data_IF_012877810769
#
_entry.id   IF_012877810769
#
_cell.length_a   1.000
_cell.length_b   1.000
_cell.length_c   1.000
_cell.angle_alpha   90.00
_cell.angle_beta   90.00
_cell.angle_gamma   90.00
#
_symmetry.space_group_name_H-M   'P 1'
#
loop_
_entity.id
_entity.type
_entity.pdbx_description
1 polymer ?
#
# COMPACT_ATOMS: atom_id res chain seq x y z
N UNK A 1 -45.39 28.57 62.81
CA UNK A 1 -45.77 29.77 62.99
C UNK A 1 -44.33 30.80 62.17
N UNK A 2 -45.17 31.68 61.26
CA UNK A 2 -44.27 33.24 60.52
C UNK A 2 -42.69 32.41 60.25
N UNK A 3 -42.51 33.05 58.86
CA UNK A 3 -43.24 34.25 57.85
C UNK A 3 -42.15 34.29 56.90
N UNK A 4 -42.48 34.43 55.55
CA UNK A 4 -42.05 35.10 54.67
C UNK A 4 -41.22 36.34 54.68
N UNK A 5 -40.03 36.43 53.59
CA UNK A 5 -39.46 37.90 53.33
C UNK A 5 -38.93 37.25 51.77
N UNK A 6 -38.95 37.38 51.03
CA UNK A 6 -38.38 38.08 49.80
C UNK A 6 -37.58 38.97 49.77
N UNK A 7 -36.02 38.79 49.30
CA UNK A 7 -35.45 40.15 48.91
C UNK A 7 -34.49 40.24 47.53
N UNK A 8 -34.89 40.69 46.83
CA UNK A 8 -34.90 41.18 45.48
C UNK A 8 -33.69 41.80 46.06
N UNK A 9 -32.21 41.66 45.16
CA UNK A 9 -31.43 42.45 44.84
C UNK A 9 -30.83 42.46 43.69
N UNK A 10 -31.25 43.42 42.84
CA UNK A 10 -30.67 44.30 41.22
C UNK A 10 -29.60 44.20 41.69
N UNK A 11 -28.28 43.94 41.20
CA UNK A 11 -26.84 44.72 40.92
C UNK A 11 -27.09 44.76 39.60
N UNK A 12 -26.54 45.55 39.11
CA UNK A 12 -26.36 46.75 37.70
C UNK A 12 -24.99 45.66 37.00
N UNK A 13 -24.62 45.57 35.86
CA UNK A 13 -23.80 45.41 34.80
C UNK A 13 -22.84 45.71 34.91
N UNK A 14 -21.38 44.93 35.07
CA UNK A 14 -20.28 45.56 34.39
C UNK A 14 -19.96 44.24 33.71
N UNK A 15 -19.90 44.61 32.30
CA UNK A 15 -19.80 44.09 31.27
C UNK A 15 -17.92 44.48 31.20
N UNK A 16 -17.10 43.01 31.32
CA UNK A 16 -15.85 42.93 31.03
C UNK A 16 -16.34 41.45 29.97
N UNK A 17 -16.12 42.45 28.69
CA UNK A 17 -16.27 41.49 27.58
C UNK A 17 -14.99 40.80 27.37
N UNK A 18 -14.57 39.47 27.94
CA UNK A 18 -13.50 38.58 27.40
C UNK A 18 -13.88 38.45 26.29
N UNK A 19 -13.15 38.73 25.23
CA UNK A 19 -12.96 37.77 23.88
C UNK A 19 -12.05 36.84 24.26
N UNK A 20 -12.26 35.87 24.54
CA UNK A 20 -11.41 34.78 24.09
C UNK A 20 -11.93 34.23 22.61
N UNK A 21 -10.92 34.18 21.58
CA UNK A 21 -10.86 33.73 20.04
C UNK A 21 -11.06 32.10 20.76
N UNK A 22 -11.95 31.62 20.93
CA UNK A 22 -12.08 30.08 20.61
C UNK A 22 -11.63 30.30 19.16
N UNK A 23 -9.96 29.92 19.20
CA UNK A 23 -9.51 28.73 17.24
C UNK A 23 -10.44 27.93 18.17
N UNK A 24 -11.38 27.29 17.37
CA UNK A 24 -11.91 26.37 16.92
C UNK A 24 -10.67 25.97 16.06
N UNK A 25 -9.97 25.01 16.45
CA UNK A 25 -9.32 23.79 15.12
C UNK A 25 -10.14 23.34 14.86
N UNK A 26 -11.33 23.82 13.37
CA UNK A 26 -11.51 22.89 12.95
C UNK A 26 -10.84 22.07 12.20
N UNK A 27 -10.82 20.92 13.37
CA UNK A 27 -10.17 19.59 12.43
C UNK A 27 -11.12 19.41 11.29
N UNK A 28 -10.73 19.31 9.88
CA UNK A 28 -11.53 19.04 9.29
C UNK A 28 -11.75 17.52 9.12
N UNK A 29 -12.90 16.77 10.00
CA UNK A 29 -12.76 15.54 9.21
C UNK A 29 -13.07 15.11 7.67
N UNK A 30 -12.60 15.07 7.36
CA UNK A 30 -12.57 15.21 5.88
C UNK A 30 -13.10 13.33 6.14
N UNK A 31 -14.59 12.86 6.43
CA UNK A 31 -14.99 11.80 6.39
C UNK A 31 -14.80 11.61 4.97
N UNK A 32 -14.03 10.73 4.56
CA UNK A 32 -14.04 9.89 3.62
C UNK A 32 -15.15 8.70 3.83
N UNK A 33 -16.43 9.70 2.86
CA UNK A 33 -17.81 9.18 2.12
C UNK A 33 -16.93 8.18 1.35
N UNK A 34 -17.19 6.62 1.22
CA UNK A 34 -16.53 6.04 0.50
C UNK A 34 -17.18 6.01 -0.62
N UNK A 35 -17.34 7.15 -1.32
CA UNK A 35 -18.05 7.64 -2.73
C UNK A 35 -17.63 8.94 -2.73
N UNK A 36 -16.13 9.17 -2.79
CA UNK A 36 -15.30 10.29 -3.68
C UNK A 36 -15.23 10.27 -5.56
N UNK A 37 -16.34 10.67 -5.98
CA UNK A 37 -16.92 10.92 -7.44
C UNK A 37 -15.52 11.02 -8.13
N UNK A 38 -14.47 9.98 -8.65
CA UNK A 38 -13.78 9.81 -9.42
C UNK A 38 -13.71 11.10 -10.41
N UNK A 39 -13.09 11.70 -10.66
CA UNK A 39 -13.00 12.79 -11.09
C UNK A 39 -12.54 12.99 -12.59
N UNK A 40 -12.99 13.29 -13.61
CA UNK A 40 -12.93 12.73 -14.91
C UNK A 40 -11.69 14.44 -15.48
N UNK A 41 -10.30 13.55 -15.84
CA UNK A 41 -9.71 14.19 -16.18
C UNK A 41 -9.05 13.87 -17.66
N UNK A 42 -8.76 15.44 -18.24
CA UNK A 42 -7.94 15.09 -19.46
C UNK A 42 -6.51 15.50 -19.81
N UNK A 43 -5.85 14.22 -20.00
CA UNK A 43 -4.19 14.34 -20.39
C UNK A 43 -3.97 14.29 -21.69
N UNK A 44 -3.22 15.54 -21.83
CA UNK A 44 -2.23 16.10 -23.20
C UNK A 44 -1.10 15.14 -23.63
N UNK A 45 -0.65 14.38 -24.81
CA UNK A 45 0.32 14.05 -25.48
C UNK A 45 1.39 15.14 -24.35
N UNK A 46 2.49 14.63 -24.36
CA UNK A 46 3.82 15.93 -24.27
C UNK A 46 4.23 16.27 -25.52
N UNK A 47 4.33 17.74 -25.57
CA UNK A 47 4.18 18.51 -26.83
C UNK A 47 5.70 18.59 -26.61
N UNK A 48 6.30 18.26 -27.92
CA UNK A 48 8.07 18.58 -27.86
C UNK A 48 7.97 20.27 -28.58
N UNK A 49 8.55 20.96 -27.82
CA UNK A 49 8.87 22.48 -28.27
C UNK A 49 9.85 22.61 -28.12
N UNK A 50 10.69 21.57 -29.09
CA UNK A 50 12.49 21.82 -29.07
C UNK A 50 13.25 21.56 -27.93
N UNK A 51 12.67 20.27 -27.52
CA UNK A 51 13.09 19.35 -26.37
C UNK A 51 14.06 18.65 -27.72
N UNK A 52 15.44 18.45 -26.54
CA UNK A 52 16.10 17.44 -26.78
C UNK A 52 16.31 16.31 -27.36
N UNK A 53 15.09 15.78 -27.07
CA UNK A 53 13.95 14.10 -26.46
C UNK A 53 13.65 13.78 -27.90
N UNK A 54 13.87 12.72 -28.20
CA UNK A 54 13.56 11.79 -29.29
C UNK A 54 11.26 12.04 -29.01
N UNK A 55 10.52 11.65 -29.63
CA UNK A 55 9.07 11.57 -29.42
C UNK A 55 9.01 10.47 -28.63
N UNK A 56 9.60 9.18 -29.07
CA UNK A 56 9.10 7.96 -28.40
C UNK A 56 9.88 7.95 -27.01
N UNK A 57 10.57 8.69 -26.57
CA UNK A 57 10.98 9.52 -25.48
C UNK A 57 10.03 9.46 -24.46
N UNK A 58 9.26 10.94 -24.70
CA UNK A 58 8.35 11.37 -24.53
C UNK A 58 7.25 11.32 -24.31
N UNK A 59 7.04 10.10 -25.24
CA UNK A 59 5.75 9.49 -25.49
C UNK A 59 5.30 7.98 -23.93
N UNK A 60 6.87 7.82 -24.07
CA UNK A 60 6.97 6.68 -22.27
C UNK A 60 6.95 7.37 -21.05
N UNK A 61 7.17 8.88 -21.47
CA UNK A 61 7.29 8.95 -19.99
C UNK A 61 5.22 9.79 -20.03
N UNK A 62 4.62 9.77 -21.11
CA UNK A 62 3.64 10.01 -21.16
C UNK A 62 2.47 9.02 -20.61
N UNK A 63 3.01 7.51 -20.88
CA UNK A 63 2.13 6.49 -20.53
C UNK A 63 2.36 6.08 -19.02
N UNK A 64 4.04 6.80 -18.13
CA UNK A 64 3.49 7.04 -16.70
C UNK A 64 2.82 7.63 -16.29
N UNK A 65 2.75 9.37 -16.60
CA UNK A 65 1.58 10.23 -16.25
C UNK A 65 0.26 9.59 -16.22
N UNK A 66 0.04 9.07 -17.69
CA UNK A 66 -1.31 8.02 -17.60
C UNK A 66 -1.26 7.17 -16.64
N UNK A 67 -1.20 6.17 -16.64
CA UNK A 67 -0.76 5.09 -15.52
C UNK A 67 -0.97 5.68 -14.50
N UNK A 68 -0.26 6.08 -13.88
CA UNK A 68 -0.36 7.15 -12.45
C UNK A 68 -1.70 7.69 -12.34
N UNK A 69 -2.30 8.73 -12.98
CA UNK A 69 -3.36 9.71 -13.09
C UNK A 69 -5.10 8.81 -13.06
N UNK A 70 -4.38 7.62 -13.98
CA UNK A 70 -5.83 6.80 -13.92
C UNK A 70 -5.75 5.50 -13.01
N UNK A 71 -5.02 5.39 -12.11
CA UNK A 71 -5.14 4.91 -11.36
C UNK A 71 -4.44 5.16 -9.70
N UNK A 72 -4.97 6.37 -9.97
CA UNK A 72 -4.57 7.33 -7.86
C UNK A 72 -6.18 7.12 -7.35
N UNK A 73 -7.30 6.74 -7.59
CA UNK A 73 -8.97 6.58 -7.14
C UNK A 73 -8.96 7.63 -6.94
N UNK A 74 -8.95 8.78 -7.66
CA UNK A 74 -9.22 10.21 -7.08
C UNK A 74 -9.58 10.62 -8.76
N UNK A 75 -9.12 10.08 -10.28
CA UNK A 75 -8.92 10.90 -11.34
C UNK A 75 -9.16 9.44 -12.38
N UNK A 76 -9.71 9.69 -13.70
CA UNK A 76 -10.16 9.15 -14.44
C UNK A 76 -9.49 9.48 -15.46
N UNK A 77 -8.77 9.16 -16.38
CA UNK A 77 -8.44 9.63 -17.80
C UNK A 77 -9.02 9.41 -19.10
N UNK A 78 -9.78 10.29 -19.48
CA UNK A 78 -10.49 10.54 -20.37
C UNK A 78 -9.90 10.44 -21.82
N UNK A 79 -10.76 9.47 -22.27
CA UNK A 79 -10.26 8.76 -24.32
C UNK A 79 -10.14 10.00 -24.56
N UNK A 80 -9.28 10.38 -25.41
CA UNK A 80 -9.31 11.74 -25.96
C UNK A 80 -9.59 11.76 -27.66
N UNK A 81 -11.05 12.21 -27.69
CA UNK A 81 -11.32 12.30 -28.95
C UNK A 81 -10.83 13.93 -29.50
N UNK A 82 -10.17 14.84 -28.93
CA UNK A 82 -9.92 15.78 -29.17
C UNK A 82 -8.48 16.46 -29.36
N UNK A 83 -7.94 16.21 -30.41
CA UNK A 83 -6.58 15.79 -31.10
C UNK A 83 -6.22 16.82 -32.06
N UNK A 84 -7.67 17.47 -32.38
CA UNK A 84 -7.47 18.48 -33.10
C UNK A 84 -7.80 19.82 -32.73
N UNK A 85 -8.71 20.32 -31.10
CA UNK A 85 -8.69 21.59 -30.81
C UNK A 85 -7.79 22.38 -30.66
N UNK A 86 -8.04 23.85 -31.04
CA UNK A 86 -6.32 24.70 -30.93
C UNK A 86 -6.47 24.78 -29.47
N UNK A 87 -7.49 24.95 -28.40
CA UNK A 87 -7.60 25.37 -27.02
C UNK A 87 -6.31 23.83 -26.44
N UNK A 88 -6.50 22.93 -27.20
CA UNK A 88 -5.47 21.88 -26.34
C UNK A 88 -4.45 21.70 -27.12
N UNK A 89 -3.91 22.37 -27.75
CA UNK A 89 -2.35 22.33 -28.53
C UNK A 89 -1.95 24.02 -27.76
N UNK A 90 -2.29 24.87 -27.27
CA UNK A 90 -2.04 25.67 -26.58
C UNK A 90 -1.87 25.81 -25.14
N UNK A 91 -0.63 26.48 -24.66
CA UNK A 91 -0.48 26.76 -23.53
C UNK A 91 -0.51 28.04 -22.56
N UNK A 92 -1.28 29.20 -23.36
CA UNK A 92 -1.80 30.28 -23.27
C UNK A 92 -2.31 29.90 -22.01
N UNK A 93 -2.33 30.43 -20.59
CA UNK A 93 -3.52 30.61 -19.95
C UNK A 93 -4.61 30.82 -19.90
N UNK A 94 -5.25 32.31 -20.45
CA UNK A 94 -6.48 32.58 -20.91
C UNK A 94 -7.13 31.84 -21.79
N UNK A 95 -6.28 30.96 -23.34
CA UNK A 95 -6.91 30.12 -24.04
C UNK A 95 -7.00 28.79 -23.39
N UNK A 96 -5.93 27.88 -22.80
CA UNK A 96 -5.75 27.06 -22.58
C UNK A 96 -6.66 26.14 -21.42
N UNK A 97 -7.15 27.33 -20.44
CA UNK A 97 -7.19 26.98 -19.03
C UNK A 97 -8.48 27.63 -18.95
N UNK A 98 -9.53 27.53 -19.76
CA UNK A 98 -10.91 28.24 -19.79
C UNK A 98 -12.12 27.33 -18.97
N UNK A 99 -12.68 27.59 -17.80
CA UNK A 99 -13.32 26.90 -16.89
C UNK A 99 -14.91 26.32 -17.85
N UNK A 100 -15.17 27.36 -18.40
CA UNK A 100 -16.17 27.29 -19.19
C UNK A 100 -16.50 26.15 -20.48
N UNK A 101 -14.97 26.42 -21.15
CA UNK A 101 -14.99 25.24 -22.44
C UNK A 101 -14.71 23.95 -21.40
N UNK A 102 -13.90 23.64 -20.76
CA UNK A 102 -13.28 22.25 -20.04
C UNK A 102 -15.05 22.18 -19.39
N UNK A 103 -15.93 22.64 -18.34
CA UNK A 103 -16.85 22.54 -17.65
C UNK A 103 -17.59 21.72 -19.08
N UNK A 104 -18.51 22.45 -19.93
CA UNK A 104 -18.98 21.97 -21.05
C UNK A 104 -18.33 20.56 -21.78
N UNK A 105 -17.36 20.31 -21.55
CA UNK A 105 -16.90 18.80 -21.84
C UNK A 105 -16.92 18.07 -20.57
N UNK A 106 -17.41 18.35 -19.42
CA UNK A 106 -17.65 17.13 -18.91
C UNK A 106 -16.31 17.00 -17.63
N UNK A 107 -15.47 18.15 -17.80
CA UNK A 107 -13.84 17.61 -17.68
C UNK A 107 -13.67 18.51 -16.52
N UNK A 108 -12.97 17.94 -15.17
CA UNK A 108 -12.97 18.59 -13.73
C UNK A 108 -11.63 18.89 -13.53
N UNK A 109 -10.42 18.07 -14.43
CA UNK A 109 -9.19 18.32 -14.18
C UNK A 109 -8.45 18.10 -15.56
N UNK A 110 -7.43 19.45 -15.78
CA UNK A 110 -7.00 19.07 -16.78
C UNK A 110 -5.18 19.06 -17.18
N UNK A 111 -4.65 17.75 -17.46
CA UNK A 111 -3.48 18.17 -17.39
C UNK A 111 -2.43 18.05 -18.50
N UNK A 112 -1.60 19.00 -18.85
CA UNK A 112 -0.67 19.45 -20.12
C UNK A 112 0.47 19.41 -20.19
N UNK A 113 1.39 18.56 -20.99
CA UNK A 113 2.68 18.89 -20.90
C UNK A 113 3.64 19.13 -22.01
N UNK A 114 4.55 20.58 -21.66
CA UNK A 114 5.19 20.02 -22.96
C UNK A 114 7.26 20.02 -22.53
N UNK A 115 7.42 19.46 -23.44
CA UNK A 115 9.23 19.65 -23.39
C UNK A 115 9.87 20.89 -23.83
N UNK A 116 10.92 21.08 -23.38
CA UNK A 116 11.07 22.60 -23.41
C UNK A 116 12.98 22.26 -23.51
N UNK A 117 13.76 22.15 -24.54
CA UNK A 117 15.44 21.65 -24.01
C UNK A 117 15.37 20.26 -23.19
N UNK A 118 15.80 20.23 -21.68
CA UNK A 118 15.96 19.05 -20.91
C UNK A 118 14.54 19.71 -20.24
N UNK A 119 13.81 20.32 -19.94
CA UNK A 119 13.24 20.54 -19.06
C UNK A 119 11.51 20.07 -19.74
N UNK A 120 10.78 19.62 -18.56
CA UNK A 120 9.39 19.13 -18.75
C UNK A 120 8.56 19.82 -17.85
N UNK A 121 7.41 20.60 -18.30
CA UNK A 121 7.00 21.48 -17.80
C UNK A 121 5.35 21.03 -18.01
N UNK A 122 4.78 20.80 -16.85
CA UNK A 122 3.39 20.17 -16.96
C UNK A 122 2.67 20.83 -15.93
N UNK A 123 1.08 22.10 -16.40
CA UNK A 123 0.45 22.01 -16.07
C UNK A 123 -0.63 21.60 -15.60
N UNK A 124 -1.48 21.49 -14.35
CA UNK A 124 -2.37 21.29 -13.46
C UNK A 124 -3.86 22.45 -13.40
N UNK A 125 -4.84 22.30 -14.20
CA UNK A 125 -5.87 23.13 -14.28
C UNK A 125 -7.22 22.12 -13.64
N UNK A 126 -7.23 22.54 -12.71
CA UNK A 126 -8.67 22.34 -11.92
C UNK A 126 -9.72 23.38 -12.09
N UNK A 127 -10.75 22.35 -13.38
CA UNK A 127 -11.39 23.46 -14.30
C UNK A 127 -12.64 23.82 -13.13
N UNK A 128 -13.15 23.22 -12.06
CA UNK A 128 -14.34 23.55 -11.06
C UNK A 128 -13.85 24.71 -10.00
N UNK A 129 -12.82 25.00 -9.43
CA UNK A 129 -12.28 26.51 -8.85
C UNK A 129 -11.39 27.31 -9.48
N UNK A 130 -11.12 26.86 -10.86
CA UNK A 130 -10.29 28.14 -11.78
C UNK A 130 -8.89 28.21 -11.12
N UNK A 131 -8.08 26.91 -10.64
CA UNK A 131 -6.99 26.77 -9.98
C UNK A 131 -6.06 26.11 -10.84
N UNK A 132 -4.85 26.91 -11.55
CA UNK A 132 -3.70 26.67 -12.08
C UNK A 132 -2.63 26.76 -11.87
N UNK A 133 -1.86 25.12 -11.60
CA UNK A 133 -0.82 24.84 -11.08
C UNK A 133 0.38 24.86 -12.07
N UNK A 134 1.88 24.89 -11.90
CA UNK A 134 2.43 24.64 -13.01
C UNK A 134 3.72 23.63 -12.12
N UNK A 135 4.42 22.87 -12.89
CA UNK A 135 5.57 21.95 -12.22
C UNK A 135 6.89 21.88 -13.39
N UNK A 136 8.14 22.08 -12.91
CA UNK A 136 8.55 22.36 -13.58
C UNK A 136 9.78 20.65 -13.52
N UNK A 137 10.22 19.43 -14.35
CA UNK A 137 11.21 18.35 -14.08
C UNK A 137 12.11 18.81 -14.92
N UNK A 138 13.02 18.50 -14.66
CA UNK A 138 14.67 18.65 -14.86
C UNK A 138 14.68 16.91 -15.52
N UNK A 139 14.58 16.74 -17.26
CA UNK A 139 15.00 15.20 -17.93
C UNK A 139 16.03 15.13 -17.82
N UNK A 140 16.96 13.93 -17.46
CA UNK A 140 17.82 12.97 -17.72
C UNK A 140 18.15 12.47 -19.43
N UNK A 141 17.43 12.36 -19.74
CA UNK A 141 17.31 11.39 -21.03
C UNK A 141 17.19 10.00 -20.67
N UNK A 142 17.60 9.47 -19.63
CA UNK A 142 17.58 7.78 -19.16
C UNK A 142 16.36 7.47 -18.38
N UNK A 143 15.31 7.26 -19.54
CA UNK A 143 13.97 6.52 -19.49
C UNK A 143 14.15 5.98 -17.71
N UNK A 144 14.90 5.39 -17.10
CA UNK A 144 14.50 4.15 -15.99
C UNK A 144 14.27 5.62 -14.85
N UNK A 145 15.65 6.73 -15.12
CA UNK A 145 15.46 7.41 -13.84
C UNK A 145 14.25 8.48 -14.06
N UNK A 146 13.82 8.85 -15.44
CA UNK A 146 13.28 10.20 -15.27
C UNK A 146 11.77 9.63 -14.82
N UNK A 147 11.70 8.00 -15.50
CA UNK A 147 10.07 7.44 -15.03
C UNK A 147 10.25 7.55 -13.14
N UNK A 148 11.06 7.52 -12.64
CA UNK A 148 10.53 7.80 -10.86
C UNK A 148 10.54 9.07 -10.56
N UNK A 149 10.83 10.21 -11.15
CA UNK A 149 10.58 11.44 -11.48
C UNK A 149 9.40 12.13 -11.75
N UNK A 150 8.88 11.19 -12.87
CA UNK A 150 7.56 11.51 -13.17
C UNK A 150 6.23 11.11 -12.68
N UNK A 151 6.60 9.61 -11.47
CA UNK A 151 5.76 8.87 -10.52
C UNK A 151 5.74 10.05 -9.17
N UNK A 152 7.17 10.62 -8.84
CA UNK A 152 7.17 11.77 -8.02
C UNK A 152 6.16 13.06 -8.31
N UNK A 153 6.41 13.30 -9.73
CA UNK A 153 5.51 14.78 -9.91
C UNK A 153 3.78 14.13 -9.81
N UNK A 154 3.74 12.91 -10.41
CA UNK A 154 1.93 12.76 -10.25
C UNK A 154 1.57 12.61 -8.57
N UNK A 155 2.71 11.81 -7.81
CA UNK A 155 2.63 12.05 -6.42
C UNK A 155 2.09 13.45 -5.58
N UNK A 156 3.07 14.18 -6.58
CA UNK A 156 2.39 16.02 -5.85
C UNK A 156 1.31 16.73 -6.70
N UNK A 157 0.86 16.36 -7.55
CA UNK A 157 -0.01 16.47 -8.48
C UNK A 157 -1.25 15.50 -7.36
N UNK A 158 -1.54 14.61 -7.24
CA UNK A 158 -2.13 14.07 -6.14
C UNK A 158 -2.59 14.79 -4.70
N UNK A 159 -1.39 15.19 -4.14
CA UNK A 159 -1.14 15.91 -3.35
C UNK A 159 -1.80 17.79 -3.06
N UNK A 160 -1.43 17.92 -4.12
CA UNK A 160 -2.13 19.42 -4.47
C UNK A 160 -3.61 19.92 -4.85
N UNK A 161 -3.78 18.84 -5.62
CA UNK A 161 -5.58 18.80 -5.98
C UNK A 161 -6.60 17.77 -5.13
N UNK A 162 -6.17 17.01 -3.94
CA UNK A 162 -6.46 16.32 -2.87
C UNK A 162 -6.27 16.14 -1.84
N UNK A 163 -5.14 16.82 -1.10
CA UNK A 163 -4.87 16.57 0.12
C UNK A 163 -4.06 15.41 0.73
N UNK A 164 -3.84 14.60 -0.18
CA UNK A 164 -3.29 13.24 -0.05
C UNK A 164 -2.31 13.20 -0.99
N UNK A 165 -0.90 12.80 -0.35
CA UNK A 165 -0.23 12.07 -1.08
C UNK A 165 -0.13 11.09 -1.80
N UNK A 166 0.48 10.95 -2.93
CA UNK A 166 0.43 9.93 -3.61
C UNK A 166 1.07 8.41 -3.37
N UNK A 167 1.16 7.20 -4.09
CA UNK A 167 2.17 6.41 -3.73
C UNK A 167 3.21 5.84 -4.92
N UNK A 168 3.01 6.53 -6.34
CA UNK A 168 3.57 6.19 -7.41
C UNK A 168 5.01 5.91 -7.59
N UNK A 169 5.90 6.90 -5.96
CA UNK A 169 7.01 6.78 -6.42
C UNK A 169 8.15 5.88 -5.33
N UNK A 170 6.57 5.18 -4.95
CA UNK A 170 7.54 4.09 -3.56
C UNK A 170 7.51 2.46 -4.95
N UNK A 171 8.16 1.54 -4.01
CA UNK A 171 8.69 0.58 -4.84
C UNK A 171 8.09 -0.47 -4.19
N UNK A 172 7.91 -1.83 -5.10
CA UNK A 172 7.51 -2.89 -4.86
C UNK A 172 8.90 -4.28 -4.63
N UNK A 173 8.44 -4.91 -3.52
CA UNK A 173 9.36 -6.19 -3.11
C UNK A 173 8.27 -7.48 -3.76
N UNK A 174 8.38 -8.15 -4.11
CA UNK A 174 7.78 -9.83 -4.52
C UNK A 174 8.86 -11.07 -4.82
N UNK A 175 8.13 -12.12 -4.73
CA UNK A 175 9.02 -13.59 -5.23
C UNK A 175 8.46 -14.02 -6.31
N UNK A 176 9.32 -14.12 -7.25
CA UNK A 176 9.30 -15.00 -8.49
C UNK A 176 10.00 -16.13 -8.75
N UNK A 177 8.41 -17.14 -8.95
CA UNK A 177 9.14 -18.32 -8.83
C UNK A 177 9.11 -19.05 -10.51
N UNK A 178 10.22 -19.26 -10.54
CA UNK A 178 10.69 -20.17 -11.98
C UNK A 178 11.07 -21.69 -11.71
N UNK A 179 11.26 -22.38 -13.30
CA UNK A 179 11.52 -23.55 -13.69
C UNK A 179 13.08 -23.51 -12.90
N UNK A 180 13.59 -24.41 -12.55
CA UNK A 180 15.70 -24.43 -11.86
C UNK A 180 15.65 -25.15 -12.95
N UNK A 181 16.60 -25.17 -14.24
CA UNK A 181 17.71 -25.68 -15.04
C UNK A 181 18.45 -26.10 -14.99
N UNK A 182 19.24 -25.49 -13.60
CA UNK A 182 20.37 -25.70 -12.91
C UNK A 182 20.84 -27.08 -11.95
N UNK A 183 19.62 -26.94 -11.04
CA UNK A 183 19.63 -28.52 -10.03
C UNK A 183 18.58 -29.10 -10.34
N UNK A 184 18.81 -29.99 -10.91
CA UNK A 184 18.22 -31.41 -10.94
C UNK A 184 17.21 -31.68 -10.13
N UNK A 185 17.47 -31.53 -8.62
CA UNK A 185 16.48 -32.13 -7.64
C UNK A 185 15.71 -31.18 -7.18
N UNK A 186 15.42 -30.10 -7.74
CA UNK A 186 15.00 -28.98 -7.50
C UNK A 186 14.59 -28.06 -9.18
N UNK A 187 13.27 -28.86 -8.68
CA UNK A 187 12.08 -28.25 -10.10
C UNK A 187 11.96 -26.76 -9.77
N UNK A 188 11.82 -26.60 -8.63
CA UNK A 188 11.59 -24.79 -8.46
C UNK A 188 12.45 -24.14 -8.01
N UNK A 189 12.43 -23.16 -8.78
CA UNK A 189 13.43 -22.02 -7.77
C UNK A 189 12.46 -20.43 -7.55
N UNK A 190 12.91 -19.92 -6.43
CA UNK A 190 12.29 -18.61 -6.39
C UNK A 190 13.50 -17.51 -5.87
N UNK A 191 12.99 -16.35 -6.28
CA UNK A 191 14.04 -15.36 -6.40
C UNK A 191 12.86 -14.07 -5.52
N UNK A 192 13.52 -13.13 -4.99
CA UNK A 192 13.21 -11.47 -4.67
C UNK A 192 13.70 -10.76 -5.93
N UNK A 193 12.54 -10.07 -6.19
CA UNK A 193 12.79 -8.67 -7.22
C UNK A 193 12.23 -7.71 -6.50
N UNK A 194 12.53 -6.66 -6.98
CA UNK A 194 12.21 -5.41 -6.78
C UNK A 194 11.27 -4.33 -8.01
N UNK A 195 10.70 -3.75 -7.94
CA UNK A 195 9.99 -3.04 -9.19
C UNK A 195 9.71 -1.68 -8.55
N UNK A 196 9.24 -0.60 -9.75
CA UNK A 196 8.49 0.61 -9.66
C UNK A 196 6.79 -0.21 -9.59
N UNK A 197 6.13 0.37 -9.16
CA UNK A 197 5.08 0.12 -8.25
C UNK A 197 4.24 -0.18 -9.80
N UNK A 198 4.44 0.14 -11.04
CA UNK A 198 3.66 -0.21 -12.27
C UNK A 198 4.31 -1.29 -12.80
N UNK A 199 5.63 -2.40 -12.33
CA UNK A 199 5.95 -2.81 -12.69
C UNK A 199 7.53 -3.06 -13.54
N UNK A 200 7.39 -1.68 -14.11
CA UNK A 200 9.04 -1.54 -14.89
C UNK A 200 9.87 -0.89 -13.82
N UNK A 201 11.27 -1.14 -14.40
CA UNK A 201 12.28 -0.94 -13.66
C UNK A 201 12.36 -2.40 -12.91
N UNK A 202 11.81 -3.48 -12.97
CA UNK A 202 11.65 -4.87 -12.40
C UNK A 202 13.64 -5.47 -12.14
N UNK A 203 14.25 -5.44 -11.21
CA UNK A 203 15.30 -5.97 -10.93
C UNK A 203 15.69 -7.20 -10.00
N UNK A 204 16.02 -8.52 -10.15
CA UNK A 204 16.09 -9.65 -9.62
C UNK A 204 17.31 -9.06 -8.26
N UNK A 205 17.17 -9.20 -7.10
CA UNK A 205 17.73 -8.95 -5.90
C UNK A 205 18.43 -9.75 -5.34
N UNK A 206 18.41 -11.12 -5.68
CA UNK A 206 19.05 -12.41 -5.13
C UNK A 206 19.20 -13.47 -6.29
N UNK A 207 20.12 -14.20 -6.45
CA UNK A 207 20.66 -15.01 -7.16
C UNK A 207 21.03 -16.18 -6.47
N UNK A 208 20.15 -16.76 -5.66
CA UNK A 208 20.69 -18.08 -4.45
C UNK A 208 20.44 -19.49 -5.04
N UNK A 209 19.59 -19.54 -6.25
CA UNK A 209 19.33 -20.80 -6.81
C UNK A 209 18.68 -21.37 -5.60
N UNK A 210 17.63 -21.02 -5.18
CA UNK A 210 16.93 -21.85 -4.01
C UNK A 210 15.58 -21.48 -3.96
N UNK A 211 14.75 -21.47 -2.61
CA UNK A 211 13.09 -21.35 -2.37
C UNK A 211 13.27 -19.98 -1.67
N UNK A 212 13.31 -19.20 -2.54
CA UNK A 212 12.96 -17.47 -1.35
C UNK A 212 11.70 -16.51 -1.67
N UNK A 213 10.96 -16.75 -0.55
CA UNK A 213 9.59 -16.20 -0.68
C UNK A 213 9.47 -14.95 0.30
N UNK A 214 8.44 -14.48 0.54
CA UNK A 214 7.90 -13.25 1.34
C UNK A 214 8.77 -12.01 1.30
N UNK A 215 9.00 -11.74 0.86
CA UNK A 215 10.55 -10.30 1.09
C UNK A 215 9.17 -9.06 1.59
N UNK A 216 9.75 -7.99 2.58
CA UNK A 216 9.57 -7.31 3.01
C UNK A 216 10.40 -5.76 3.33
N UNK A 217 10.02 -4.80 3.30
CA UNK A 217 10.53 -3.67 3.72
C UNK A 217 11.31 -3.77 5.22
N UNK A 218 12.28 -3.49 5.38
CA UNK A 218 12.77 -3.04 6.73
C UNK A 218 12.18 -1.39 6.94
N UNK A 219 11.07 -1.35 8.04
CA UNK A 219 11.19 0.41 7.85
C UNK A 219 12.35 0.96 8.45
N UNK A 220 12.60 1.89 8.65
CA UNK A 220 13.55 3.29 8.70
C UNK A 220 14.87 2.82 8.36
N UNK A 221 15.18 1.45 7.07
CA UNK A 221 15.82 1.06 6.40
C UNK A 221 16.22 1.40 5.11
N UNK A 222 16.82 2.14 4.38
CA UNK A 222 16.91 2.42 3.07
C UNK A 222 17.95 1.17 2.24
N UNK A 223 18.33 0.26 3.12
CA UNK A 223 19.12 -0.77 2.45
C UNK A 223 19.21 -2.11 2.18
N UNK A 224 18.15 -2.57 3.80
CA UNK A 224 17.83 -3.51 3.70
C UNK A 224 16.12 -4.02 3.89
N UNK A 225 16.10 -5.28 3.26
CA UNK A 225 14.86 -5.96 3.44
C UNK A 225 14.66 -7.25 4.24
N UNK A 226 13.87 -8.00 4.46
CA UNK A 226 13.88 -9.52 4.70
C UNK A 226 13.00 -10.05 4.21
N UNK A 227 13.54 -11.08 3.86
CA UNK A 227 12.76 -12.85 3.25
C UNK A 227 13.16 -13.98 3.80
N UNK A 228 12.30 -14.78 4.14
CA UNK A 228 11.91 -16.21 4.01
C UNK A 228 12.91 -17.11 3.15
N UNK A 229 14.40 -17.76 3.08
CA UNK A 229 14.97 -19.04 2.63
C UNK A 229 14.95 -20.24 3.18
N UNK A 230 14.88 -21.19 1.89
CA UNK A 230 14.63 -22.26 2.28
C UNK A 230 16.12 -22.91 1.88
N UNK A 231 17.60 -21.85 1.68
CA UNK A 231 18.81 -22.78 1.10
C UNK A 231 19.30 -23.58 2.11
N UNK A 232 19.49 -23.69 2.96
CA UNK A 232 20.32 -24.25 3.92
C UNK A 232 19.25 -25.50 5.09
N UNK A 233 17.57 -25.77 4.17
CA UNK A 233 17.19 -27.12 5.07
C UNK A 233 15.63 -26.18 5.77
N UNK A 234 15.78 -25.75 6.81
CA UNK A 234 14.18 -25.55 7.22
C UNK A 234 14.27 -23.80 7.20
N UNK A 235 13.09 -23.42 6.42
CA UNK A 235 13.12 -22.41 6.07
C UNK A 235 13.34 -20.82 7.29
N UNK A 236 13.66 -19.93 7.20
CA UNK A 236 14.94 -18.80 7.97
C UNK A 236 14.32 -17.90 7.80
N UNK A 237 13.61 -16.90 8.67
CA UNK A 237 14.13 -15.42 7.91
C UNK A 237 15.34 -14.52 8.18
N UNK A 238 15.57 -14.15 6.61
CA UNK A 238 16.87 -13.96 6.64
C UNK A 238 16.71 -12.03 6.15
N UNK A 239 17.85 -11.74 6.08
CA UNK A 239 18.40 -10.18 6.13
C UNK A 239 19.38 -10.00 4.68
N UNK A 240 18.04 -9.24 3.97
CA UNK A 240 19.37 -9.47 2.79
C UNK A 240 19.77 -7.55 2.81
N UNK A 241 20.18 -7.50 1.44
CA UNK A 241 20.59 -5.61 0.96
C UNK A 241 20.64 -5.37 -0.21
N UNK A 242 20.11 -4.02 -0.60
CA UNK A 242 19.88 -3.75 -1.88
C UNK A 242 21.24 -3.41 -2.44
N UNK A 243 22.22 -2.78 -1.90
CA UNK A 243 23.75 -2.58 -2.26
C UNK A 243 23.96 -3.88 -2.43
N UNK A 244 24.21 -5.20 -1.66
CA UNK A 244 24.99 -5.94 -1.80
C UNK A 244 24.05 -7.89 -2.22
N UNK A 245 23.75 -7.93 -2.81
CA UNK A 245 22.46 -8.95 -3.20
C UNK A 245 23.04 -10.32 -2.61
N UNK A 246 24.69 -10.18 -2.61
CA UNK A 246 24.96 -11.41 -1.63
C UNK A 246 25.12 -11.36 -0.45
N UNK A 247 24.93 -10.51 0.05
CA UNK A 247 24.87 -10.57 1.68
C UNK A 247 23.50 -11.16 1.92
N UNK A 248 23.84 -11.90 3.07
CA UNK A 248 21.98 -12.88 3.23
C UNK A 248 22.16 -13.32 4.41
N UNK A 249 21.54 -13.24 5.55
CA UNK A 249 22.23 -13.63 6.99
C UNK A 249 20.50 -13.94 7.91
N UNK A 250 20.46 -15.27 8.60
CA UNK A 250 19.28 -14.96 9.84
C UNK A 250 19.39 -14.45 10.82
N UNK A 251 18.46 -13.92 11.27
CA UNK A 251 18.23 -12.92 12.20
C UNK A 251 17.61 -13.49 12.95
N UNK A 252 17.22 -14.53 13.13
CA UNK A 252 16.30 -15.17 14.40
C UNK A 252 17.32 -16.46 15.14
N UNK A 253 17.77 -16.70 16.24
CA UNK A 253 18.59 -17.63 16.66
C UNK A 253 16.96 -18.38 17.39
N UNK A 254 16.19 -19.10 16.41
CA UNK A 254 15.24 -20.16 16.83
C UNK A 254 15.42 -21.10 15.91
N UNK A 255 15.00 -22.85 17.08
CA UNK A 255 15.01 -23.67 16.24
C UNK A 255 13.59 -24.13 15.25
N UNK A 256 13.51 -25.53 14.13
CA UNK A 256 12.41 -25.21 13.59
C UNK A 256 12.02 -24.49 12.28
N UNK A 257 10.96 -24.32 11.83
CA UNK A 257 11.06 -23.46 10.43
C UNK A 257 10.28 -22.15 11.33
N UNK A 258 10.80 -21.30 10.44
CA UNK A 258 10.62 -19.22 10.47
C UNK A 258 9.94 -19.27 9.06
N UNK A 259 8.72 -19.00 9.36
CA UNK A 259 7.43 -18.61 8.10
C UNK A 259 6.88 -17.43 8.66
N UNK A 260 6.13 -16.46 7.55
CA UNK A 260 5.01 -15.45 7.16
C UNK A 260 5.44 -14.58 8.39
N UNK A 261 6.43 -14.03 7.71
CA UNK A 261 7.20 -12.46 8.89
C UNK A 261 6.12 -11.32 8.89
N UNK A 262 6.20 -10.76 9.80
CA UNK A 262 5.15 -9.41 9.74
C UNK A 262 6.02 -9.00 10.46
N UNK A 263 6.46 -6.98 10.20
CA UNK A 263 7.17 -6.38 11.11
C UNK A 263 6.45 -5.02 11.36
N UNK A 264 6.45 -4.39 12.41
CA UNK A 264 5.88 -3.56 12.85
C UNK A 264 6.14 -2.25 12.41
N UNK A 265 5.49 -0.91 12.24
CA UNK A 265 5.62 0.37 11.64
C UNK A 265 6.80 0.97 12.02
N UNK A 266 7.46 0.55 13.36
CA UNK A 266 8.38 0.94 13.98
C UNK A 266 9.94 0.58 13.68
N UNK A 267 9.78 -1.25 12.91
CA UNK A 267 10.72 -2.14 12.56
C UNK A 267 11.18 -2.48 14.23
N UNK A 268 10.50 -2.30 15.51
CA UNK A 268 11.01 -2.68 16.78
C UNK A 268 10.42 -4.11 17.39
N UNK A 269 9.29 -4.89 16.24
CA UNK A 269 8.94 -5.75 16.39
C UNK A 269 8.32 -6.68 15.14
N UNK A 270 9.18 -8.40 15.40
CA UNK A 270 8.65 -9.03 13.89
C UNK A 270 8.16 -10.38 14.88
N UNK A 271 6.79 -10.49 13.85
CA UNK A 271 5.74 -11.79 14.02
C UNK A 271 5.83 -12.63 13.03
N UNK A 272 5.78 -13.86 13.40
CA UNK A 272 6.06 -14.90 12.48
C UNK A 272 5.75 -16.24 12.98
N UNK A 273 5.59 -16.73 12.71
CA UNK A 273 5.09 -18.54 12.73
C UNK A 273 6.41 -19.11 12.60
N UNK A 274 6.08 -20.14 13.78
CA UNK A 274 7.32 -21.57 14.03
C UNK A 274 6.63 -22.16 15.05
N UNK A 275 7.13 -23.86 14.42
CA UNK A 275 6.96 -24.93 14.74
C UNK A 275 7.67 -24.92 15.90
N UNK A 276 8.72 -24.50 16.44
CA UNK A 276 9.92 -24.77 17.53
C UNK A 276 9.66 -24.92 18.99
N UNK A 277 7.81 -24.69 19.04
CA UNK A 277 7.04 -25.51 20.47
C UNK A 277 6.58 -26.59 20.30
N UNK A 278 6.48 -27.50 18.76
CA UNK A 278 5.93 -28.19 18.85
C UNK A 278 4.39 -28.12 17.72
N UNK A 279 4.36 -27.50 17.55
CA UNK A 279 3.18 -26.85 16.31
C UNK A 279 3.52 -25.41 15.91
N UNK A 280 2.66 -24.98 14.36
CA UNK A 280 2.54 -23.81 14.04
C UNK A 280 1.68 -22.31 14.60
N UNK A 281 3.09 -21.71 15.90
CA UNK A 281 2.43 -21.29 16.61
C UNK A 281 3.09 -19.70 16.39
N UNK A 282 2.14 -18.93 16.93
CA UNK A 282 3.01 -17.51 16.68
C UNK A 282 3.71 -16.59 17.52
N UNK A 283 5.07 -16.24 17.18
CA UNK A 283 5.86 -15.79 17.74
C UNK A 283 5.90 -14.51 17.32
N UNK A 284 7.03 -13.85 18.71
CA UNK A 284 6.80 -11.95 18.42
C UNK A 284 8.93 -12.39 18.89
N UNK A 285 9.62 -11.73 18.33
CA UNK A 285 10.44 -11.13 18.27
C UNK A 285 11.13 -9.43 18.53
N UNK A 286 11.85 -9.38 19.56
CA UNK A 286 11.81 -7.58 19.61
C UNK A 286 13.29 -7.55 19.37
N UNK A 287 13.33 -5.78 18.43
CA UNK A 287 14.48 -5.33 17.68
C UNK A 287 15.42 -4.30 18.34
N UNK A 288 16.12 -3.83 18.35
CA UNK A 288 16.85 -2.58 18.83
C UNK A 288 16.86 -1.72 17.61
N UNK A 289 17.32 -0.17 17.72
CA UNK A 289 17.10 0.36 16.67
C UNK A 289 18.17 0.00 14.83
N UNK A 290 19.39 -0.81 15.48
CA UNK A 290 19.68 -1.24 14.38
C UNK A 290 19.40 -2.75 14.11
N UNK A 291 18.28 -3.08 14.40
CA UNK A 291 17.27 -4.22 13.39
C UNK A 291 18.29 -5.89 13.59
N UNK A 292 19.05 -5.23 14.83
CA UNK A 292 19.64 -6.52 16.22
C UNK A 292 18.11 -7.05 16.89
N UNK A 293 17.93 -8.75 17.28
CA UNK A 293 17.28 -9.27 17.87
C UNK A 293 17.96 -8.90 19.31
N UNK A 294 16.59 -8.38 20.53
CA UNK A 294 16.66 -8.28 21.62
C UNK A 294 16.00 -9.70 22.23
N UNK A 295 17.01 -10.54 23.07
CA UNK A 295 16.04 -11.45 23.90
C UNK A 295 16.18 -12.52 23.18
N UNK A 296 15.11 -13.67 23.60
CA UNK A 296 14.82 -14.64 22.68
C UNK A 296 13.17 -14.25 22.34
N UNK A 297 13.18 -15.25 21.02
CA UNK A 297 11.34 -14.75 20.36
C UNK A 297 10.50 -15.91 21.79
N UNK A 298 9.58 -14.55 21.70
CA UNK A 298 8.04 -15.13 22.36
C UNK A 298 7.19 -16.06 21.72
N UNK A 299 6.77 -16.99 21.93
CA UNK A 299 5.57 -17.46 22.23
C UNK A 299 4.54 -16.81 22.74
N UNK A 300 4.14 -16.28 21.52
CA UNK A 300 2.72 -15.21 21.50
C UNK A 300 1.70 -15.93 21.82
N UNK A 301 1.22 -17.03 21.20
CA UNK A 301 -0.27 -17.16 20.50
C UNK A 301 0.51 -18.80 20.45
N UNK A 302 -0.35 -19.54 20.86
CA UNK A 302 -0.84 -21.26 20.86
C UNK A 302 -1.98 -21.67 21.24
N UNK A 303 -2.52 -22.52 20.27
CA UNK A 303 -4.03 -23.25 20.73
C UNK A 303 -3.79 -24.92 20.67
N UNK A 304 -4.01 -25.74 21.11
CA UNK A 304 -3.98 -27.00 21.12
C UNK A 304 -4.42 -27.74 19.86
N UNK A 305 -4.00 -28.35 19.02
CA UNK A 305 -4.54 -29.05 17.90
C UNK A 305 -4.83 -28.11 16.59
N UNK A 306 -4.08 -26.58 16.60
CA UNK A 306 -4.50 -25.66 15.72
C UNK A 306 -2.92 -25.30 15.58
N UNK A 307 -3.68 -24.38 13.80
CA UNK A 307 -2.58 -23.84 13.00
C UNK A 307 -2.62 -22.57 13.54
N UNK A 308 -1.97 -21.72 13.09
CA UNK A 308 -1.17 -20.44 13.83
C UNK A 308 -1.02 -19.77 12.10
N UNK A 309 -1.29 -18.56 11.63
CA UNK A 309 -0.86 -18.46 9.91
C UNK A 309 -0.40 -16.85 9.90
N UNK A 310 -0.05 -16.40 9.24
CA UNK A 310 -0.21 -14.93 8.20
C UNK A 310 -0.50 -13.92 9.42
N UNK A 311 0.51 -13.24 10.31
CA UNK A 311 0.36 -12.09 11.51
C UNK A 311 1.00 -11.15 10.88
N UNK A 312 0.06 -9.92 11.13
CA UNK A 312 -0.03 -8.33 10.83
C UNK A 312 -0.37 -7.83 11.53
N UNK A 313 0.76 -6.66 11.83
CA UNK A 313 0.72 -5.60 13.42
C UNK A 313 -0.33 -4.61 12.67
N UNK A 314 -1.39 -4.23 13.96
CA UNK A 314 -2.03 -3.20 13.64
C UNK A 314 -0.71 -1.96 13.57
N UNK A 315 -1.43 -0.73 12.73
CA UNK A 315 -0.40 0.52 12.96
C UNK A 315 -0.04 0.84 14.21
N UNK A 316 -0.18 0.89 15.13
CA UNK A 316 0.19 1.77 16.56
C UNK A 316 1.30 0.52 17.26
N UNK A 317 1.07 -1.17 16.44
CA UNK A 317 2.00 -2.10 17.01
C UNK A 317 1.87 -2.74 18.23
N UNK A 318 0.26 -2.36 18.56
CA UNK A 318 -0.24 -2.60 20.01
C UNK A 318 -0.93 -4.93 19.52
N UNK A 319 -1.45 -4.60 18.18
CA UNK A 319 -2.50 -5.66 18.23
C UNK A 319 -1.77 -6.43 17.31
N UNK A 320 -2.06 -8.02 17.13
CA UNK A 320 -1.84 -8.75 15.92
C UNK A 320 -3.37 -9.07 15.08
N UNK A 321 -3.39 -9.24 14.03
CA UNK A 321 -4.27 -10.02 13.36
C UNK A 321 -3.49 -11.00 13.21
N UNK A 322 -4.21 -12.03 12.68
CA UNK A 322 -3.42 -13.51 12.21
C UNK A 322 -4.69 -14.80 12.06
N UNK A 323 -4.13 -15.36 11.12
CA UNK A 323 -5.41 -16.62 10.85
C UNK A 323 -4.64 -17.84 12.17
N UNK A 324 -6.66 -18.11 12.42
CA UNK A 324 -6.50 -19.79 13.11
C UNK A 324 -7.86 -20.33 12.92
N UNK A 325 -7.45 -21.78 12.55
CA UNK A 325 -8.44 -22.94 12.59
C UNK A 325 -8.94 -23.34 13.96
N UNK A 326 -8.65 -22.75 15.02
CA UNK A 326 -8.83 -23.10 16.54
C UNK A 326 -10.37 -23.23 17.01
N UNK A 327 -11.56 -22.55 15.84
CA UNK A 327 -12.82 -23.33 16.43
C UNK A 327 -13.67 -23.32 15.01
N UNK A 328 -12.51 -24.32 14.41
CA UNK A 328 -13.32 -25.40 13.00
C UNK A 328 -13.38 -24.99 11.59
N UNK A 329 -12.88 -23.66 11.70
CA UNK A 329 -12.73 -22.90 10.62
C UNK A 329 -11.18 -22.02 10.23
N UNK A 330 -10.63 -22.02 9.25
CA UNK A 330 -9.65 -20.98 9.05
C UNK A 330 -9.94 -19.56 8.88
N UNK A 331 -9.89 -18.88 10.19
CA UNK A 331 -10.48 -17.78 10.45
C UNK A 331 -9.11 -16.80 10.93
N UNK A 332 -9.74 -15.44 10.98
CA UNK A 332 -8.74 -13.77 11.44
C UNK A 332 -9.34 -13.82 12.54
N UNK A 333 -8.56 -13.89 13.53
CA UNK A 333 -8.44 -13.26 14.96
C UNK A 333 -7.71 -11.77 14.98
N UNK A 334 -7.54 -11.07 16.36
CA UNK A 334 -7.40 -10.35 16.83
C UNK A 334 -6.62 -10.79 18.20
N UNK A 335 -5.35 -10.12 18.30
CA UNK A 335 -5.32 -10.34 19.72
C UNK A 335 -3.93 -9.25 20.30
N UNK A 336 -4.84 -8.26 21.96
CA UNK A 336 -3.48 -7.12 22.09
C UNK A 336 -2.17 -7.95 22.40
N UNK A 337 -1.36 -7.35 22.51
CA UNK A 337 0.28 -6.77 22.52
C UNK A 337 0.74 -6.67 24.16
N UNK A 338 0.60 -7.66 25.00
CA UNK A 338 1.50 -6.95 25.93
C UNK A 338 2.54 -6.38 25.91
N UNK A 339 2.96 -5.31 26.33
CA UNK A 339 4.03 -4.83 26.85
C UNK A 339 4.98 -5.51 28.04
N UNK A 340 4.25 -5.79 29.08
CA UNK A 340 4.35 -7.54 30.26
C UNK A 340 4.21 -8.64 29.43
N UNK A 341 5.73 -8.58 28.76
CA UNK A 341 6.25 -10.36 28.01
C UNK A 341 6.15 -11.27 29.46
N UNK A 342 5.75 -10.87 30.40
CA UNK A 342 5.96 -12.46 31.96
C UNK A 342 4.51 -12.69 32.40
N UNK A 343 3.61 -12.29 31.51
CA UNK A 343 2.24 -12.71 32.42
C UNK A 343 1.83 -13.93 31.58
N UNK A 344 2.37 -15.13 31.87
CA UNK A 344 1.71 -16.42 31.95
C UNK A 344 0.47 -16.58 31.03
N UNK A 345 -0.27 -15.62 31.18
CA UNK A 345 -1.85 -15.81 30.71
C UNK A 345 -1.85 -15.44 28.97
N UNK A 346 -2.38 -16.81 28.25
CA UNK A 346 -2.60 -16.52 27.12
C UNK A 346 -3.59 -15.46 26.64
N UNK A 347 -3.00 -14.66 25.78
CA UNK A 347 -3.81 -13.44 25.04
C UNK A 347 -5.33 -13.98 24.71
N UNK A 348 -5.87 -12.84 24.67
CA UNK A 348 -7.63 -13.14 24.16
C UNK A 348 -7.40 -13.36 22.58
N UNK A 349 -7.75 -14.52 22.07
CA UNK A 349 -8.08 -13.84 20.06
C UNK A 349 -9.91 -13.62 20.02
N UNK A 350 -9.95 -12.30 19.50
CA UNK A 350 -11.16 -11.70 18.87
C UNK A 350 -11.24 -12.14 17.69
N UNK A 351 -12.60 -12.83 17.42
CA UNK A 351 -12.96 -13.40 16.02
C UNK A 351 -13.18 -11.73 15.08
N UNK A 352 -12.61 -11.76 14.50
CA UNK A 352 -13.14 -10.91 13.43
C UNK A 352 -14.17 -11.44 12.10
N UNK A 353 -13.06 -11.87 10.95
CA UNK A 353 -14.08 -12.53 10.01
C UNK A 353 -15.31 -13.50 10.55
N UNK A 354 -16.30 -13.15 9.82
CA UNK A 354 -17.67 -13.93 10.43
C UNK A 354 -18.51 -14.58 9.27
N UNK A 355 -18.47 -13.45 7.91
CA UNK A 355 -18.93 -14.13 6.84
C UNK A 355 -18.78 -15.47 5.96
N UNK A 356 -17.12 -15.83 6.02
CA UNK A 356 -16.62 -17.01 5.34
C UNK A 356 -16.27 -17.38 6.26
N UNK A 357 -16.07 -18.94 5.86
CA UNK A 357 -15.02 -20.28 6.72
C UNK A 357 -13.26 -20.11 6.74
N UNK A 358 -12.86 -19.67 5.43
CA UNK A 358 -11.85 -19.73 4.81
C UNK A 358 -11.51 -18.27 4.36
N UNK A 359 -10.47 -17.77 5.18
CA UNK A 359 -9.82 -16.34 5.39
C UNK A 359 -8.50 -15.90 5.89
N UNK A 360 -7.78 -16.34 5.19
CA UNK A 360 -6.21 -15.93 4.98
C UNK A 360 -5.45 -14.91 4.79
N UNK A 361 -4.38 -14.36 5.22
CA UNK A 361 -3.04 -13.69 4.81
C UNK A 361 -3.70 -11.97 4.66
N UNK A 362 -3.96 -11.72 6.19
CA UNK A 362 -4.55 -10.05 6.37
C UNK A 362 -3.60 -8.92 6.21
N UNK A 363 -3.98 -8.24 6.01
CA UNK A 363 -2.74 -6.77 5.96
C UNK A 363 -3.48 -5.45 6.41
N UNK A 364 -2.76 -4.90 7.40
CA UNK A 364 -4.08 -3.82 8.77
C UNK A 364 -3.51 -2.76 7.04
N UNK A 365 -4.70 -1.68 7.19
CA UNK A 365 -4.36 -0.54 6.43
C UNK A 365 -3.51 0.22 7.64
N UNK A 366 -2.78 1.25 6.94
CA UNK A 366 -1.77 2.34 7.78
C UNK A 366 -2.62 2.91 8.97
N UNK A 367 -3.89 3.42 8.66
CA UNK A 367 -4.55 4.35 9.66
C UNK A 367 -5.31 2.87 10.94
N UNK A 368 -4.89 2.13 10.59
CA UNK A 368 -6.21 1.09 11.48
C UNK A 368 -7.43 0.89 11.50
N UNK A 369 -7.73 1.60 10.47
CA UNK A 369 -9.44 1.07 10.24
C UNK A 369 -9.59 0.36 9.69
N UNK A 370 -8.92 -0.28 8.73
CA UNK A 370 -9.27 -1.52 7.88
C UNK A 370 -8.44 -2.75 7.69
N UNK A 371 -8.99 -4.25 7.62
CA UNK A 371 -8.07 -4.85 7.16
C UNK A 371 -8.41 -6.10 6.04
N UNK A 372 -7.64 -6.10 4.84
CA UNK A 372 -7.82 -6.92 3.84
C UNK A 372 -7.49 -8.35 4.00
N UNK A 373 -8.03 -8.93 3.91
CA UNK A 373 -7.84 -10.32 3.49
C UNK A 373 -8.07 -11.11 2.03
N UNK A 374 -7.96 -12.56 2.20
CA UNK A 374 -8.49 -13.19 1.17
C UNK A 374 -9.11 -14.29 1.75
N UNK A 375 -10.50 -14.36 1.01
CA UNK A 375 -11.38 -15.48 1.67
C UNK A 375 -11.78 -15.92 0.65
N UNK A 376 -12.18 -16.99 0.86
CA UNK A 376 -13.25 -18.07 -0.01
C UNK A 376 -14.47 -18.36 -0.50
N UNK A 377 -14.90 -17.73 -1.75
CA UNK A 377 -16.22 -17.03 -1.96
C UNK A 377 -16.26 -18.30 -3.27
N UNK A 378 -17.81 -18.97 -3.21
CA UNK A 378 -17.69 -19.87 -3.96
C UNK A 378 -16.22 -20.48 -4.72
N UNK A 379 -15.76 -20.90 -4.19
CA UNK A 379 -14.52 -21.62 -3.92
C UNK A 379 -13.43 -20.64 -4.77
N UNK A 380 -13.54 -19.60 -5.16
CA UNK A 380 -12.94 -18.84 -5.50
C UNK A 380 -12.10 -17.77 -4.57
N UNK A 381 -10.64 -17.60 -4.49
CA UNK A 381 -10.44 -16.84 -3.41
C UNK A 381 -10.56 -15.49 -3.96
N UNK A 382 -11.50 -14.16 -3.49
CA UNK A 382 -11.77 -12.99 -3.38
C UNK A 382 -10.77 -12.08 -2.30
N UNK A 383 -10.17 -10.80 -2.52
CA UNK A 383 -10.02 -9.51 -1.95
C UNK A 383 -11.23 -8.98 -0.99
N UNK A 384 -11.27 -9.45 0.40
CA UNK A 384 -12.47 -8.83 1.02
C UNK A 384 -11.63 -7.65 1.61
N UNK A 385 -12.34 -6.96 2.46
CA UNK A 385 -12.38 -5.72 3.61
C UNK A 385 -13.42 -6.19 4.51
N UNK A 386 -12.52 -5.89 5.60
CA UNK A 386 -13.24 -5.52 7.29
C UNK A 386 -13.12 -4.14 7.34
N UNK A 387 -13.78 -3.27 7.70
CA UNK A 387 -13.78 -2.25 8.35
C UNK A 387 -14.57 -2.43 9.91
N UNK A 388 -12.84 -2.03 10.34
CA UNK A 388 -13.30 -1.61 12.16
C UNK A 388 -14.08 -0.67 12.81
N UNK A 389 -14.86 0.13 12.75
CA UNK A 389 -15.53 1.77 12.57
C UNK A 389 -17.08 0.89 12.41
N UNK A 390 -17.08 0.21 11.22
CA UNK A 390 -18.42 0.05 10.56
C UNK A 390 -19.06 -1.29 11.03
N UNK A 391 -18.10 -2.16 11.87
CA UNK A 391 -18.25 -3.95 11.88
C UNK A 391 -18.78 -4.25 10.63
N UNK A 392 -18.18 -4.00 9.61
CA UNK A 392 -18.56 -4.66 8.37
C UNK A 392 -16.99 -5.22 7.56
N UNK A 393 -17.97 -6.75 6.85
CA UNK A 393 -17.31 -7.30 5.71
C UNK A 393 -17.49 -6.99 4.04
N UNK A 394 -17.07 -6.66 3.43
CA UNK A 394 -17.41 -6.65 1.93
C UNK A 394 -16.16 -7.19 1.48
N UNK A 395 -16.58 -8.01 0.00
CA UNK A 395 -15.82 -8.28 -1.40
C UNK A 395 -15.62 -7.05 -1.71
N UNK A 396 -14.20 -7.05 -2.16
CA UNK A 396 -13.54 -5.76 -2.85
C UNK A 396 -13.22 -6.35 -4.81
N UNK A 397 -12.46 -7.56 -4.30
CA UNK A 397 -12.43 -8.36 -6.07
C UNK A 397 -13.87 -9.18 -5.96
N UNK A 398 -13.45 -9.25 -7.91
CA UNK A 398 -14.14 -10.57 -7.99
C UNK A 398 -13.77 -10.76 -9.74
N UNK A 399 -14.25 -11.94 -10.13
CA UNK A 399 -13.88 -12.69 -10.91
C UNK A 399 -13.57 -14.54 -11.05
N UNK A 400 -12.83 -14.86 -11.69
CA UNK A 400 -12.77 -16.57 -11.36
C UNK A 400 -11.90 -16.75 -11.44
N UNK A 401 -10.03 -15.87 -11.28
CA UNK A 401 -8.63 -16.20 -10.68
C UNK A 401 -8.49 -16.11 -8.99
N UNK A 402 -8.14 -16.92 -8.35
CA UNK A 402 -7.95 -16.72 -7.13
C UNK A 402 -7.04 -15.38 -7.09
N UNK A 403 -7.11 -15.02 -6.13
CA UNK A 403 -6.72 -13.38 -5.88
C UNK A 403 -6.22 -13.42 -4.24
N UNK A 404 -4.75 -13.24 -3.78
CA UNK A 404 -4.15 -13.73 -2.56
C UNK A 404 -2.97 -12.76 -2.29
N UNK A 405 -3.15 -12.71 -0.89
CA UNK A 405 -1.97 -11.89 -0.14
C UNK A 405 -1.37 -10.52 -0.97
N UNK A 406 -2.86 -10.05 -0.31
CA UNK A 406 -3.12 -8.34 -0.46
C UNK A 406 -2.56 -7.71 0.51
N UNK A 407 -1.37 -6.42 0.37
CA UNK A 407 -1.03 -5.67 1.36
C UNK A 407 -1.32 -4.44 1.05
N UNK A 408 -1.79 -3.77 2.10
CA UNK A 408 -1.76 -2.40 1.90
C UNK A 408 -0.76 -1.24 1.55
N UNK A 409 -1.29 -0.42 0.41
CA UNK A 409 0.12 1.27 0.58
C UNK A 409 -0.34 1.69 1.38
N UNK A 410 1.07 2.96 1.73
CA UNK A 410 0.59 3.58 2.95
C UNK A 410 -0.19 4.98 3.15
N UNK A 411 -1.23 4.95 1.60
CA UNK A 411 -2.33 6.02 1.37
C UNK A 411 -3.74 5.48 2.22
N UNK A 412 -3.94 4.31 2.20
CA UNK A 412 -4.64 3.61 2.74
C UNK A 412 -5.87 3.36 1.45
N UNK A 413 -5.82 3.57 0.33
CA UNK A 413 -6.57 3.27 -0.66
C UNK A 413 -6.07 2.42 -1.29
N UNK A 414 -4.81 1.87 -1.70
CA UNK A 414 -4.25 1.23 -2.65
C UNK A 414 -4.20 -0.14 -2.09
N UNK A 415 -4.35 -1.19 -2.54
CA UNK A 415 -3.76 -2.38 -2.00
C UNK A 415 -3.17 -2.97 -3.26
N UNK A 416 -2.37 -3.92 -3.41
CA UNK A 416 -0.97 -4.55 -4.02
C UNK A 416 -1.70 -6.04 -3.70
N UNK A 417 -1.91 -6.91 -4.88
CA UNK A 417 -2.38 -8.71 -4.09
C UNK A 417 -1.81 -9.41 -5.70
N UNK A 418 -1.58 -10.43 -5.85
CA UNK A 418 -1.16 -11.75 -6.61
C UNK A 418 -2.70 -12.68 -6.89
N UNK A 419 -2.62 -12.51 -8.28
CA UNK A 419 -3.51 -13.22 -8.99
C UNK A 419 -2.59 -15.59 -8.66
N UNK A 420 -3.58 -16.04 -8.18
CA UNK A 420 -3.13 -17.83 -8.59
C UNK A 420 -4.06 -18.57 -9.47
N UNK A 421 -3.22 -18.92 -10.20
CA UNK A 421 -4.02 -19.94 -11.51
C UNK A 421 -2.78 -20.66 -11.99
N UNK A 422 -2.92 -21.40 -12.69
CA UNK A 422 -2.08 -22.92 -13.02
C UNK A 422 -1.12 -22.15 -13.93
N UNK A 423 -1.74 -21.33 -14.82
CA UNK A 423 -0.91 -20.79 -15.65
C UNK A 423 -0.14 -19.87 -15.95
N UNK A 424 -0.61 -18.72 -14.88
CA UNK A 424 -0.46 -17.32 -15.08
C UNK A 424 -0.66 -17.16 -13.25
N UNK A 425 0.88 -16.14 -12.65
CA UNK A 425 0.82 -15.68 -11.13
C UNK A 425 0.97 -14.51 -11.43
N UNK A 426 0.77 -13.00 -11.41
CA UNK A 426 0.88 -11.86 -12.05
C UNK A 426 0.76 -10.43 -10.61
N UNK A 427 0.93 -10.15 -10.27
CA UNK A 427 -0.01 -8.68 -9.33
C UNK A 427 -0.20 -7.81 -9.94
N UNK A 428 -1.30 -7.31 -9.15
CA UNK A 428 -2.06 -6.36 -9.49
C UNK A 428 -2.65 -5.36 -8.26
N UNK A 429 -2.47 -3.72 -9.03
CA UNK A 429 -2.99 -3.11 -8.39
C UNK A 429 -4.40 -2.45 -7.97
N UNK A 430 -5.01 -2.27 -6.89
CA UNK A 430 -6.42 -1.59 -6.77
C UNK A 430 -6.64 -0.74 -5.77
N UNK A 431 -7.37 0.07 -6.15
CA UNK A 431 -7.76 1.24 -5.24
C UNK A 431 -8.87 0.67 -4.97
N UNK A 432 -9.42 0.62 -3.62
CA UNK A 432 -11.14 0.31 -2.52
C UNK A 432 -11.59 1.84 -3.74
N UNK A 433 -11.56 2.61 -4.45
CA UNK A 433 -12.96 3.31 -4.82
C UNK A 433 -13.05 2.21 -6.30
N UNK A 434 -12.10 1.77 -6.71
CA UNK A 434 -12.09 1.14 -8.50
C UNK A 434 -12.83 -0.40 -8.21
N UNK A 435 -13.49 -0.65 -9.50
CA UNK A 435 -14.29 -1.79 -9.34
C UNK A 435 -13.14 -2.63 -10.10
N UNK A 436 -12.11 -2.55 -10.70
CA UNK A 436 -11.19 -3.47 -12.04
C UNK A 436 -9.80 -2.68 -11.04
N UNK A 437 -8.89 -3.96 -10.67
CA UNK A 437 -7.81 -3.94 -10.45
C UNK A 437 -7.05 -4.19 -12.12
N UNK A 438 -5.77 -3.44 -12.15
CA UNK A 438 -4.84 -3.14 -13.02
C UNK A 438 -3.81 -3.85 -13.09
N UNK A 439 -3.58 -4.93 -13.96
CA UNK A 439 -2.76 -5.55 -13.73
C UNK A 439 -0.81 -5.24 -14.14
N UNK A 440 -0.40 -5.22 -13.09
CA UNK A 440 1.33 -4.42 -13.16
C UNK A 440 2.38 -5.56 -13.45
N UNK A 441 2.54 -6.31 -13.33
CA UNK A 441 3.76 -7.31 -14.16
C UNK A 441 3.58 -8.56 -15.05
N UNK A 442 4.64 -8.20 -15.83
CA UNK A 442 4.54 -9.09 -17.65
C UNK A 442 5.45 -9.97 -17.66
N UNK A 443 6.65 -9.76 -17.13
CA UNK A 443 7.79 -10.84 -17.31
C UNK A 443 7.39 -12.17 -17.21
N UNK A 444 8.33 -13.42 -17.26
CA UNK A 444 7.86 -14.83 -16.86
C UNK A 444 8.15 -14.87 -15.57
N UNK A 445 7.35 -16.67 -15.22
CA UNK A 445 7.91 -16.55 -13.64
C UNK A 445 6.14 -16.24 -12.93
N UNK A 446 5.91 -16.72 -12.10
CA UNK A 446 4.79 -16.77 -10.91
C UNK A 446 5.22 -15.71 -9.75
N UNK A 447 4.05 -14.50 -10.08
CA UNK A 447 4.77 -13.29 -8.94
C UNK A 447 3.92 -13.86 -7.59
N UNK A 448 4.56 -13.64 -6.71
CA UNK A 448 3.81 -13.60 -5.34
C UNK A 448 4.25 -12.97 -4.13
N UNK A 449 3.91 -12.63 -2.88
CA UNK A 449 4.27 -12.14 -1.72
C UNK A 449 4.50 -10.80 -1.95
N UNK A 450 3.46 -9.68 -2.76
CA UNK A 450 3.77 -8.51 -2.85
C UNK A 450 3.84 -7.95 -1.39
N UNK A 451 5.06 -6.73 -1.84
CA UNK A 451 5.03 -5.99 -0.36
C UNK A 451 5.47 -4.54 -1.11
N UNK A 452 4.92 -3.34 -0.23
CA UNK A 452 4.92 -2.21 -0.36
C UNK A 452 5.89 -1.41 0.27
N UNK A 453 7.21 -0.51 -0.44
CA UNK A 453 7.75 0.13 0.67
C UNK A 453 6.69 0.99 1.32
N UNK A 454 7.23 1.08 2.79
CA UNK A 454 6.76 1.90 4.02
C UNK A 454 6.55 3.39 3.74
#
# INVERSE_FOLDING_TARGET
MISFKKIYILLTLASSVFLNSIFANAEIEVALSTKNSIKPLYLSKIFNEGSEFENSYLENLAKVLKFDLDNSGFTKVLKTEYQNDFKISHFDTDIAFDSSFWNNKKVAIVVKSQAIKKTLKTFVYNANNNILKTFELELSGNLNIDRVKIHSLCDNIQEILFGQKGIFSSKILYSVRSKNELKKNLKWQSEIWISDIDGENAKKLTDQNSYLVHPLFIPNSKNEYLYISYLNGPPKIHKGSFANPKESRPIIKLRGNQLLPSISKNGDKLAFISDAAGGPDLFLQHFDDNFLPIGKPLQLFSYPRSTQASPTFSPDGQKLAFVSDKDGGVRIYVIAISDNVYTRKRPVAHLITKKNRENVTPSWSKDGKKLAFSAKINNIRQICIYDFEKNEEWQLTHGTKNKENPFWAKDNLHLIFNTEDTNETELYLININQKEAVKITKNEGKKRFPSFEP
#
